data_IF_902007935317
#
_entry.id   IF_902007935317
#
_cell.length_a   1.000
_cell.length_b   1.000
_cell.length_c   1.000
_cell.angle_alpha   90.00
_cell.angle_beta   90.00
_cell.angle_gamma   90.00
#
_symmetry.space_group_name_H-M   'P 1'
#
loop_
_entity.id
_entity.type
_entity.pdbx_description
1 polymer ?
#
# COMPACT_ATOMS: atom_id res chain seq x y z
N UNK A 1 7.08 9.03 5.97
CA UNK A 1 8.21 7.87 5.92
C UNK A 1 7.31 6.33 5.16
N UNK A 2 6.42 6.86 4.98
CA UNK A 2 5.68 5.71 3.17
C UNK A 2 5.47 6.48 2.06
N UNK A 3 6.88 6.43 1.50
CA UNK A 3 6.89 7.01 -0.20
C UNK A 3 6.46 5.97 -1.04
N UNK A 4 5.92 5.99 -2.02
CA UNK A 4 5.31 5.21 -3.13
C UNK A 4 7.16 4.46 -3.80
N UNK A 5 7.21 3.75 -4.00
CA UNK A 5 8.64 3.18 -4.57
C UNK A 5 8.03 2.50 -5.72
N UNK A 6 6.90 1.26 -6.09
CA UNK A 6 6.78 1.24 -7.27
C UNK A 6 4.79 0.72 -7.37
N UNK A 7 4.35 0.44 -8.35
CA UNK A 7 2.96 -0.10 -8.63
C UNK A 7 2.86 -1.20 -9.37
N UNK A 8 2.32 -1.92 -8.46
CA UNK A 8 2.17 -3.20 -9.35
C UNK A 8 0.62 -3.42 -9.82
N UNK A 9 0.38 -3.71 -11.13
CA UNK A 9 -0.86 -3.66 -11.72
C UNK A 9 -1.11 -4.79 -12.21
N UNK A 10 -2.16 -5.91 -11.76
CA UNK A 10 -2.23 -7.66 -11.82
C UNK A 10 -3.15 -7.52 -12.90
N UNK A 11 -4.31 -6.34 -13.69
CA UNK A 11 -4.90 -6.47 -14.36
C UNK A 11 -3.64 -6.38 -15.82
N UNK A 12 -3.18 -5.40 -15.82
CA UNK A 12 -1.98 -5.03 -17.19
C UNK A 12 -0.79 -5.98 -17.00
N UNK A 13 -0.73 -6.56 -15.79
CA UNK A 13 0.23 -7.16 -15.33
C UNK A 13 1.73 -6.70 -15.25
N UNK A 14 1.97 -5.44 -15.03
CA UNK A 14 3.12 -4.60 -15.03
C UNK A 14 3.61 -4.48 -13.59
N UNK A 15 4.46 -3.97 -13.42
CA UNK A 15 4.91 -3.36 -12.26
C UNK A 15 6.26 -1.70 -12.97
N UNK A 16 5.40 -0.59 -12.30
CA UNK A 16 6.05 0.36 -12.73
C UNK A 16 6.62 1.21 -11.47
N UNK A 17 8.08 1.89 -11.93
CA UNK A 17 8.34 2.46 -10.80
C UNK A 17 8.10 4.26 -10.30
N UNK A 18 8.84 4.80 -9.62
CA UNK A 18 8.75 6.08 -9.76
C UNK A 18 9.30 7.16 -10.95
N UNK A 19 10.05 6.58 -11.27
CA UNK A 19 10.64 6.90 -12.73
C UNK A 19 9.78 6.55 -14.09
N UNK A 20 8.94 6.02 -14.45
CA UNK A 20 8.22 5.59 -14.73
C UNK A 20 8.34 4.16 -16.32
N UNK A 21 9.43 3.32 -15.28
CA UNK A 21 10.41 2.25 -15.92
C UNK A 21 9.36 1.27 -15.42
N UNK A 22 8.88 0.35 -16.78
CA UNK A 22 7.86 -0.78 -16.80
C UNK A 22 8.43 -2.00 -16.90
N UNK A 23 8.30 -3.03 -15.59
CA UNK A 23 8.56 -4.56 -15.88
C UNK A 23 7.50 -5.45 -15.85
N UNK A 24 7.18 -6.48 -16.47
CA UNK A 24 6.51 -7.49 -16.18
C UNK A 24 6.40 -8.07 -15.03
N UNK A 25 5.10 -8.55 -14.37
CA UNK A 25 4.63 -8.64 -13.45
C UNK A 25 4.06 -10.50 -13.18
N UNK A 26 4.73 -10.94 -13.01
CA UNK A 26 4.49 -12.26 -12.46
C UNK A 26 3.46 -12.57 -11.44
N UNK A 27 2.23 -13.05 -11.48
CA UNK A 27 1.13 -13.39 -11.12
C UNK A 27 -0.43 -13.77 -11.82
N UNK A 28 -1.57 -13.64 -11.09
CA UNK A 28 -2.64 -13.71 -11.22
C UNK A 28 -2.75 -12.47 -12.04
N UNK A 29 -3.78 -12.70 -13.48
CA UNK A 29 -4.46 -11.46 -13.37
C UNK A 29 -6.05 -11.03 -12.58
N UNK A 30 -5.93 -9.41 -12.51
CA UNK A 30 -6.95 -9.37 -12.17
C UNK A 30 -6.73 -7.97 -11.65
N UNK A 31 -8.48 -7.10 -11.21
CA UNK A 31 -8.37 -5.60 -10.83
C UNK A 31 -8.29 -5.31 -9.50
N UNK A 32 -6.44 -5.12 -9.35
CA UNK A 32 -6.13 -5.08 -8.55
C UNK A 32 -4.75 -4.17 -8.75
N UNK A 33 -4.50 -3.25 -7.67
CA UNK A 33 -3.33 -2.35 -7.71
C UNK A 33 -3.14 -2.60 -6.23
N UNK A 34 -1.47 -2.64 -6.24
CA UNK A 34 -0.40 -2.39 -4.99
C UNK A 34 0.45 -1.52 -5.09
N UNK A 35 0.66 -0.44 -4.31
CA UNK A 35 1.34 0.84 -4.06
C UNK A 35 2.07 0.05 -2.80
N UNK A 36 3.70 -0.12 -3.40
CA UNK A 36 5.01 -0.43 -2.91
C UNK A 36 5.27 0.53 -2.38
N UNK A 37 5.13 0.52 -1.04
CA UNK A 37 6.24 1.71 -0.22
C UNK A 37 7.73 1.25 -0.21
N UNK A 38 8.30 2.52 0.20
CA UNK A 38 10.20 2.16 0.24
C UNK A 38 10.70 1.29 1.15
N UNK A 39 9.93 1.28 2.62
CA UNK A 39 10.17 1.05 3.30
C UNK A 39 9.41 -0.98 3.49
N UNK A 40 9.96 -1.59 3.51
CA UNK A 40 9.63 -3.26 3.29
C UNK A 40 8.51 -3.44 3.97
N UNK A 41 7.31 -4.54 3.70
CA UNK A 41 6.32 -5.00 4.69
C UNK A 41 5.29 -3.91 4.50
N UNK A 42 5.19 -2.75 3.93
CA UNK A 42 4.68 -1.77 4.00
C UNK A 42 3.86 -1.31 2.61
N UNK A 43 2.32 -1.35 2.45
CA UNK A 43 1.84 -1.46 1.04
C UNK A 43 0.14 -0.94 1.46
N UNK A 44 -0.38 -0.55 0.45
CA UNK A 44 -1.60 -0.47 -0.06
C UNK A 44 -1.96 -1.41 -1.36
N UNK A 45 -3.29 -1.76 -0.98
CA UNK A 45 -4.09 -3.04 -2.16
C UNK A 45 -5.00 -2.08 -2.28
N UNK A 46 -5.89 -1.88 -3.66
CA UNK A 46 -6.38 -1.33 -4.02
C UNK A 46 -7.35 -1.96 -5.39
N UNK A 47 -8.69 -2.22 -4.80
CA UNK A 47 -9.37 -3.19 -6.07
C UNK A 47 -11.08 -2.48 -5.73
N UNK A 48 -11.60 -2.69 -6.79
CA UNK A 48 -13.37 -2.67 -7.03
C UNK A 48 -14.12 -3.61 -5.91
N UNK A 49 -15.00 -3.57 -5.64
CA UNK A 49 -15.87 -4.36 -4.35
C UNK A 49 -16.35 -5.05 -5.45
N UNK A 50 -16.69 -5.28 -6.88
CA UNK A 50 -17.34 -6.37 -7.62
C UNK A 50 -18.74 -5.60 -7.83
N UNK A 51 -20.08 -5.61 -7.34
CA UNK A 51 -21.26 -5.01 -7.46
C UNK A 51 -21.48 -4.03 -7.35
N UNK A 52 -20.78 -3.46 -6.06
CA UNK A 52 -21.60 -1.70 -5.92
C UNK A 52 -20.28 -0.97 -6.47
N UNK A 53 -20.54 0.41 -6.86
CA UNK A 53 -19.88 1.71 -6.67
C UNK A 53 -18.92 1.66 -6.00
N UNK A 54 -18.27 1.09 -4.98
CA UNK A 54 -16.87 0.81 -4.12
C UNK A 54 -15.51 0.22 -4.54
N UNK A 55 -14.56 1.60 -4.23
CA UNK A 55 -12.94 0.85 -3.84
C UNK A 55 -12.57 0.70 -3.13
N UNK A 56 -12.26 -0.28 -2.31
CA UNK A 56 -11.63 -0.93 -1.00
C UNK A 56 -10.17 -1.12 -1.43
N UNK A 57 -9.81 -0.14 -0.15
CA UNK A 57 -8.60 0.25 0.29
C UNK A 57 -7.70 -1.16 1.43
N UNK A 58 -6.89 -1.71 1.17
CA UNK A 58 -6.36 -2.28 2.30
C UNK A 58 -5.26 -1.55 2.85
N UNK A 59 -4.94 -1.37 3.73
CA UNK A 59 -3.94 -0.84 4.23
C UNK A 59 -2.66 -1.30 4.90
N UNK A 60 -1.54 -1.92 4.66
CA UNK A 60 -0.24 -2.61 5.64
C UNK A 60 0.70 -1.85 5.93
N UNK A 61 0.63 -1.71 7.42
CA UNK A 61 2.16 -1.26 8.04
C UNK A 61 2.84 -2.32 8.42
N UNK A 62 4.41 -2.05 8.54
CA UNK A 62 4.64 -3.48 9.28
C UNK A 62 6.40 -2.14 9.54
N UNK A 63 6.69 -3.10 10.90
CA UNK A 63 8.09 -2.64 11.39
C UNK A 63 9.05 -4.10 11.81
N UNK A 64 10.00 -4.07 11.37
CA UNK A 64 10.76 -5.40 11.52
C UNK A 64 10.71 -5.72 13.06
N UNK A 65 11.25 -6.66 13.38
CA UNK A 65 11.62 -7.34 14.94
C UNK A 65 13.04 -6.40 15.10
N UNK A 66 12.81 -5.68 16.47
CA UNK A 66 13.79 -5.45 17.00
C UNK A 66 14.46 -5.57 17.87
N UNK A 67 15.59 -6.10 18.97
CA UNK A 67 15.96 -6.46 20.33
C UNK A 67 15.60 -5.18 20.56
N UNK A 68 14.86 -5.91 22.03
CA UNK A 68 14.84 -4.61 23.15
C UNK A 68 13.92 -3.12 22.52
N UNK A 69 13.01 -3.56 21.22
CA UNK A 69 12.26 -2.34 21.19
C UNK A 69 11.04 -2.60 22.03
N UNK A 70 10.61 -1.48 22.21
CA UNK A 70 9.47 -0.46 22.96
C UNK A 70 8.48 -0.92 21.86
N UNK A 71 7.30 -2.45 22.61
CA UNK A 71 6.61 -2.82 21.64
C UNK A 71 5.27 -1.26 21.58
N UNK A 72 5.55 -0.53 23.12
CA UNK A 72 4.31 0.57 22.53
C UNK A 72 4.87 1.55 21.95
N UNK A 73 5.63 1.97 21.91
CA UNK A 73 6.13 2.84 21.10
C UNK A 73 5.99 2.39 19.52
N UNK A 74 6.27 1.17 19.37
CA UNK A 74 6.26 0.34 18.18
C UNK A 74 5.43 0.65 17.57
N UNK A 75 4.10 0.35 18.32
CA UNK A 75 2.48 -0.31 18.14
C UNK A 75 1.87 1.22 17.95
N UNK A 76 2.26 2.25 18.72
CA UNK A 76 2.04 3.86 18.33
C UNK A 76 2.18 4.50 17.43
N UNK A 77 3.63 3.90 17.03
CA UNK A 77 4.17 4.31 15.15
C UNK A 77 2.99 4.20 14.61
N UNK A 78 2.87 2.80 14.58
CA UNK A 78 2.19 1.34 13.28
C UNK A 78 0.58 2.13 13.23
N UNK A 79 -0.43 2.42 14.31
CA UNK A 79 -1.60 3.13 14.46
C UNK A 79 -1.02 4.71 13.53
N UNK A 80 -0.57 5.18 13.87
CA UNK A 80 0.04 6.67 13.32
C UNK A 80 0.18 7.00 12.01
N UNK A 81 0.74 5.53 11.60
CA UNK A 81 0.62 5.00 10.12
C UNK A 81 0.03 5.06 9.20
N UNK A 82 -1.46 4.17 10.05
CA UNK A 82 -2.52 4.05 9.41
C UNK A 82 -3.50 4.99 9.31
N UNK A 83 -3.44 5.92 10.48
CA UNK A 83 -4.24 7.19 10.41
C UNK A 83 -3.45 8.24 9.66
N UNK A 84 -2.12 8.21 9.36
CA UNK A 84 -1.85 9.35 8.18
C UNK A 84 -2.11 8.83 6.65
N UNK A 85 -2.17 6.94 6.53
CA UNK A 85 -2.53 6.84 5.08
C UNK A 85 -3.86 7.16 5.33
N UNK A 86 -4.89 6.27 5.96
CA UNK A 86 -5.99 6.54 5.92
C UNK A 86 -6.90 8.05 5.64
N UNK A 87 -6.00 9.10 6.08
CA UNK A 87 -6.19 10.54 6.18
C UNK A 87 -5.98 10.97 4.39
N UNK A 88 -4.64 10.34 4.04
CA UNK A 88 -4.28 10.80 2.35
C UNK A 88 -5.18 10.35 1.47
N UNK A 89 -5.37 8.81 1.85
CA UNK A 89 -6.80 8.23 1.09
C UNK A 89 -8.24 8.65 1.07
N UNK A 90 -8.67 9.63 2.15
CA UNK A 90 -9.56 10.23 2.21
C UNK A 90 -9.66 11.41 1.77
N UNK A 91 -8.74 12.29 1.75
CA UNK A 91 -8.06 13.56 1.16
C UNK A 91 -7.98 13.44 -0.64
N UNK A 92 -7.53 12.26 -1.24
CA UNK A 92 -7.60 11.65 -1.93
C UNK A 92 -9.24 11.48 -3.21
N UNK A 93 -9.81 10.78 -2.23
CA UNK A 93 -11.28 10.32 -2.06
C UNK A 93 -12.03 11.88 -2.41
N UNK A 94 -11.60 13.08 -1.65
CA UNK A 94 -12.55 13.78 -1.37
C UNK A 94 -13.42 13.78 -0.95
N UNK A 95 -13.47 13.05 0.44
CA UNK A 95 -14.64 12.74 1.65
C UNK A 95 -13.80 12.61 3.01
#
# INVERSE_FOLDING_TARGET
DLKVRQIRDYQQQTITDRAGNTTPLAGPTGDLVILDFQADGNYVAIRPSGTEPKIKFYSFVWHPPQDGADLAAVKTMLENRLLALEHDLKQFAGT
#
